data_IF_504631320656
#
_entry.id   IF_504631320656
#
_cell.length_a   1.000
_cell.length_b   1.000
_cell.length_c   1.000
_cell.angle_alpha   90.00
_cell.angle_beta   90.00
_cell.angle_gamma   90.00
#
_symmetry.space_group_name_H-M   'P 1'
#
loop_
_entity.id
_entity.type
_entity.pdbx_description
1 polymer ?
#
# COMPACT_ATOMS: atom_id res chain seq x y z
N UNK A 1 -2.53 21.53 3.57
CA UNK A 1 -2.49 20.18 3.13
C UNK A 1 -2.88 19.29 4.37
N UNK A 2 -2.91 18.03 4.08
CA UNK A 2 -3.85 17.12 4.89
C UNK A 2 -3.37 15.19 4.69
N UNK A 3 -3.99 14.22 4.86
CA UNK A 3 -3.53 13.24 5.22
C UNK A 3 -3.49 13.21 3.70
N UNK A 4 -2.22 11.52 3.38
CA UNK A 4 -2.34 11.17 2.27
C UNK A 4 -2.69 9.81 2.26
N UNK A 5 -2.43 9.21 1.04
CA UNK A 5 -2.87 7.36 0.98
C UNK A 5 -1.76 6.91 0.24
N UNK A 6 -0.89 6.08 0.58
CA UNK A 6 0.65 5.62 -0.39
C UNK A 6 -0.33 4.29 -0.61
N UNK A 7 0.39 3.89 -1.60
CA UNK A 7 0.20 2.62 -2.34
C UNK A 7 1.82 1.98 -2.20
N UNK A 8 1.75 0.89 -2.88
CA UNK A 8 2.40 -0.22 -2.13
C UNK A 8 4.15 -0.06 -2.79
N UNK A 9 4.24 0.58 -4.12
CA UNK A 9 5.60 1.15 -4.63
C UNK A 9 6.06 2.11 -3.53
N UNK A 10 5.03 3.64 -3.49
CA UNK A 10 5.08 4.28 -3.45
C UNK A 10 5.66 4.49 -1.67
N UNK A 11 5.50 3.85 -0.99
CA UNK A 11 5.98 3.63 0.51
C UNK A 11 7.20 2.74 0.55
N UNK A 12 7.14 1.57 -0.53
CA UNK A 12 8.45 0.96 -0.30
C UNK A 12 9.68 1.75 -0.30
N UNK A 13 9.37 2.87 -1.61
CA UNK A 13 10.41 3.55 -2.03
C UNK A 13 10.51 4.77 -0.99
N UNK A 14 9.60 5.37 -0.52
CA UNK A 14 9.81 6.75 0.52
C UNK A 14 10.74 5.70 2.17
N UNK A 15 10.16 4.36 2.46
CA UNK A 15 11.11 3.68 3.33
C UNK A 15 12.46 3.29 3.04
N UNK A 16 12.77 2.74 1.97
CA UNK A 16 14.05 2.20 1.41
C UNK A 16 15.14 3.23 0.63
N UNK A 17 14.38 3.87 0.18
CA UNK A 17 14.98 4.73 -1.33
C UNK A 17 14.29 5.92 -1.34
N UNK A 18 14.71 6.82 -0.95
CA UNK A 18 13.62 7.75 -1.18
C UNK A 18 13.76 9.03 -2.40
N UNK A 19 15.22 8.69 -2.91
CA UNK A 19 15.75 9.37 -3.93
C UNK A 19 14.90 8.45 -5.50
N UNK A 20 14.75 7.36 -5.40
CA UNK A 20 14.08 6.80 -6.57
C UNK A 20 12.01 7.18 -7.29
N UNK A 21 11.77 7.93 -5.82
CA UNK A 21 10.44 8.59 -5.32
C UNK A 21 9.88 9.49 -6.50
N UNK A 22 8.94 9.44 -7.09
CA UNK A 22 9.18 11.02 -7.63
C UNK A 22 9.07 12.11 -7.09
N UNK A 23 9.42 13.27 -7.50
CA UNK A 23 9.39 14.89 -6.52
C UNK A 23 8.01 15.11 -5.87
N UNK A 24 7.05 14.94 -6.82
CA UNK A 24 5.29 14.84 -6.18
C UNK A 24 5.30 14.07 -5.08
N UNK A 25 5.98 12.78 -5.18
CA UNK A 25 5.06 11.98 -4.09
C UNK A 25 6.03 12.10 -2.49
N UNK A 26 7.50 12.40 -3.37
CA UNK A 26 8.20 12.66 -2.18
C UNK A 26 7.87 13.92 -0.93
N UNK A 27 7.40 15.33 -2.15
CA UNK A 27 6.90 16.41 -1.73
C UNK A 27 4.98 16.07 -0.69
N UNK A 28 4.62 15.35 -0.73
CA UNK A 28 3.77 15.14 -0.59
C UNK A 28 3.42 14.23 0.40
N UNK A 29 4.49 13.51 1.08
CA UNK A 29 4.77 12.64 2.39
C UNK A 29 5.56 13.92 3.23
N UNK A 30 6.52 14.18 2.67
CA UNK A 30 7.62 15.25 3.38
C UNK A 30 6.33 16.58 4.51
N UNK A 31 5.31 16.90 3.26
CA UNK A 31 4.52 18.00 3.54
C UNK A 31 3.31 16.83 4.39
N UNK A 32 2.88 16.14 4.33
CA UNK A 32 1.95 15.05 5.61
C UNK A 32 2.56 15.31 7.02
N UNK A 33 3.80 14.62 6.49
CA UNK A 33 4.65 14.12 8.02
C UNK A 33 4.99 15.13 8.94
N UNK A 34 5.55 16.29 8.14
CA UNK A 34 5.75 17.78 8.88
C UNK A 34 4.58 18.48 9.02
N UNK A 35 3.51 18.12 8.77
CA UNK A 35 2.31 18.79 9.21
C UNK A 35 1.35 18.13 10.41
N UNK A 36 1.95 16.74 10.47
CA UNK A 36 1.59 16.08 11.46
C UNK A 36 0.00 15.02 11.33
N UNK A 37 -0.05 14.79 9.72
CA UNK A 37 -1.00 14.39 9.00
C UNK A 37 -0.60 12.93 8.49
N UNK A 38 -1.28 11.98 9.12
CA UNK A 38 -1.10 10.48 8.46
C UNK A 38 -0.60 10.06 7.26
N UNK A 39 0.33 9.57 7.12
CA UNK A 39 0.31 8.15 5.26
C UNK A 39 -0.53 7.36 5.67
N UNK A 40 -1.64 7.25 5.21
CA UNK A 40 -2.16 5.93 5.30
C UNK A 40 -1.62 4.73 4.65
N UNK A 41 -1.41 3.96 4.59
CA UNK A 41 -1.29 2.61 4.27
C UNK A 41 -2.03 1.43 4.46
N UNK A 42 -2.91 1.34 3.31
CA UNK A 42 -4.25 0.18 2.79
C UNK A 42 -3.43 -1.48 3.07
N UNK A 43 -4.17 -2.10 4.20
CA UNK A 43 -3.85 -3.20 4.13
C UNK A 43 -3.61 -4.33 3.44
N UNK A 44 -4.18 -4.10 1.96
CA UNK A 44 -4.06 -4.86 0.94
C UNK A 44 -2.32 -4.87 0.32
N UNK A 45 -2.06 -3.26 0.91
CA UNK A 45 -0.47 -3.49 -0.01
C UNK A 45 0.47 -4.12 0.91
N UNK A 46 0.87 -4.53 2.30
CA UNK A 46 0.94 -5.87 3.03
C UNK A 46 0.80 -7.23 2.52
N UNK A 47 -0.35 -7.17 1.81
CA UNK A 47 -0.53 -8.81 1.36
C UNK A 47 0.41 -8.69 -0.20
N UNK A 48 -0.06 -7.47 -0.72
CA UNK A 48 0.84 -7.46 -1.99
C UNK A 48 2.70 -7.63 -1.58
N UNK A 49 3.26 -7.05 -0.46
CA UNK A 49 4.39 -6.87 -0.48
C UNK A 49 4.85 -8.28 -0.22
N UNK A 50 3.78 -8.82 1.07
CA UNK A 50 4.38 -10.18 1.37
C UNK A 50 3.63 -11.51 0.02
N UNK A 51 3.43 -11.05 -0.83
CA UNK A 51 3.07 -11.76 -2.28
C UNK A 51 4.35 -11.04 -3.41
N UNK A 52 4.91 -10.47 -3.11
CA UNK A 52 6.22 -10.01 -3.79
C UNK A 52 7.76 -11.08 -3.53
N UNK A 53 7.68 -10.68 -1.82
CA UNK A 53 8.60 -11.74 -1.36
C UNK A 53 8.52 -13.08 -1.77
N UNK A 54 6.93 -13.50 -2.00
CA UNK A 54 7.10 -15.24 -2.19
C UNK A 54 7.33 -15.75 -3.67
N UNK A 55 7.34 -14.24 -4.23
CA UNK A 55 7.75 -14.26 -5.89
C UNK A 55 9.62 -13.83 -5.79
N UNK A 56 10.13 -13.90 -5.02
CA UNK A 56 11.31 -13.48 -5.04
C UNK A 56 11.92 -12.11 -5.51
N UNK A 57 10.72 -11.19 -5.69
CA UNK A 57 11.28 -9.70 -6.05
C UNK A 57 11.19 -8.57 -5.01
N UNK A 58 11.04 -9.07 -3.78
CA UNK A 58 11.27 -7.89 -2.83
C UNK A 58 11.72 -9.18 -1.76
N UNK A 59 12.60 -8.26 -0.76
CA UNK A 59 13.53 -9.37 0.54
C UNK A 59 12.15 -9.36 1.85
N UNK A 60 12.52 -9.93 2.32
CA UNK A 60 12.04 -9.78 4.00
C UNK A 60 12.03 -8.95 4.59
N UNK A 61 13.48 -8.04 4.79
CA UNK A 61 13.75 -6.96 5.38
C UNK A 61 12.80 -5.50 4.71
N UNK A 62 12.14 -5.86 3.81
CA UNK A 62 11.11 -4.74 3.30
C UNK A 62 10.06 -4.26 4.01
N UNK A 63 9.56 -5.73 4.26
CA UNK A 63 8.65 -6.31 5.09
C UNK A 63 8.65 -5.82 7.04
N UNK A 64 9.42 -6.17 7.21
CA UNK A 64 10.39 -5.86 8.47
C UNK A 64 10.82 -4.32 8.77
N UNK A 65 11.36 -3.77 7.59
CA UNK A 65 11.46 -2.38 8.04
C UNK A 65 10.27 -1.20 8.17
N UNK A 66 8.98 -1.53 7.10
CA UNK A 66 7.78 -1.35 7.00
C UNK A 66 6.81 -1.02 8.50
N UNK A 67 6.95 -2.58 8.21
CA UNK A 67 6.18 -2.89 9.97
C UNK A 67 6.77 -1.81 11.11
N UNK A 68 7.84 -2.00 11.10
CA UNK A 68 9.10 -1.02 12.13
C UNK A 68 8.42 0.85 12.01
N UNK A 69 8.54 0.98 10.75
CA UNK A 69 8.35 2.55 10.55
C UNK A 69 6.73 2.18 10.96
N UNK A 70 5.36 1.39 10.97
CA UNK A 70 4.43 1.83 11.72
C UNK A 70 4.14 1.32 13.00
N UNK A 71 4.76 0.75 13.75
CA UNK A 71 4.86 0.01 14.94
C UNK A 71 5.76 1.53 15.92
N UNK A 72 6.28 2.49 14.81
CA UNK A 72 7.65 3.79 15.96
C UNK A 72 6.27 4.53 15.74
N UNK A 73 5.62 4.88 17.30
CA UNK A 73 4.73 5.85 17.46
C UNK A 73 4.68 7.22 17.31
N UNK A 74 6.03 7.96 16.68
CA UNK A 74 6.11 9.29 16.21
C UNK A 74 5.81 9.07 14.66
N UNK A 75 6.20 8.30 14.25
CA UNK A 75 5.91 7.63 12.88
C UNK A 75 4.70 8.43 12.38
N UNK A 76 4.53 8.83 11.08
CA UNK A 76 3.26 8.91 9.89
C UNK A 76 2.61 8.21 9.70
N UNK A 77 3.09 6.48 9.67
CA UNK A 77 2.51 5.82 8.81
C UNK A 77 1.49 5.17 9.57
N UNK A 78 0.09 4.77 9.09
CA UNK A 78 -0.71 4.08 9.86
C UNK A 78 -1.36 2.85 8.73
N UNK A 79 -1.55 1.92 8.83
CA UNK A 79 -2.33 0.54 8.21
C UNK A 79 -3.60 1.08 8.22
N UNK A 80 -4.43 1.29 7.74
CA UNK A 80 -5.86 1.06 7.34
C UNK A 80 -6.13 -0.13 6.62
N UNK A 81 -7.39 -0.70 7.55
CA UNK A 81 -8.04 -1.92 7.23
C UNK A 81 -8.98 -1.81 6.50
N UNK A 82 -8.86 -2.92 4.84
CA UNK A 82 -9.84 -3.16 4.34
C UNK A 82 -10.54 -4.05 4.42
N UNK A 83 -11.85 -3.23 5.03
CA UNK A 83 -13.16 -4.21 4.72
C UNK A 83 -14.01 -3.81 4.20
N UNK A 84 -15.09 -4.84 3.78
CA UNK A 84 -16.19 -5.00 3.08
C UNK A 84 -16.81 -3.54 2.51
N UNK A 85 -17.27 -2.60 3.82
CA UNK A 85 -17.53 -1.53 3.31
C UNK A 85 -16.67 -0.37 2.55
N UNK A 86 -15.21 -0.75 2.99
CA UNK A 86 -13.96 -0.33 2.44
C UNK A 86 -14.29 -0.30 0.84
N UNK A 87 -14.08 -1.63 0.53
CA UNK A 87 -13.93 -2.18 -1.00
C UNK A 87 -15.32 -1.93 -1.39
N UNK A 88 -16.32 -2.14 -1.11
CA UNK A 88 -17.75 -1.36 -1.69
C UNK A 88 -17.95 -0.28 -2.33
N UNK A 89 -17.22 0.95 -1.68
CA UNK A 89 -17.01 1.98 -1.65
C UNK A 89 -16.25 2.14 -3.28
N UNK A 90 -15.16 1.59 -3.32
CA UNK A 90 -14.44 1.66 -4.27
C UNK A 90 -15.29 1.51 -5.70
N UNK A 91 -16.92 1.16 -6.07
CA UNK A 91 -17.66 1.52 -6.71
C UNK A 91 -18.49 2.56 -7.42
N UNK A 92 -17.83 3.41 -6.56
CA UNK A 92 -18.34 5.14 -6.31
C UNK A 92 -17.45 6.09 -6.92
N UNK A 93 -16.40 5.26 -6.82
CA UNK A 93 -15.11 6.23 -7.95
C UNK A 93 -15.14 6.21 -9.07
N UNK A 94 -15.05 7.55 -10.13
CA UNK A 94 -15.31 7.15 -11.70
C UNK A 94 -13.91 6.69 -11.51
N UNK A 95 -14.33 5.57 -12.66
CA UNK A 95 -13.74 4.60 -13.35
C UNK A 95 -11.87 5.05 -13.93
N UNK A 96 -12.06 6.69 -14.25
CA UNK A 96 -10.82 7.71 -14.83
C UNK A 96 -9.83 8.09 -13.59
N UNK A 97 -10.06 7.88 -12.20
CA UNK A 97 -9.43 8.14 -11.63
C UNK A 97 -8.86 6.65 -10.57
N UNK A 98 -8.90 5.36 -11.31
CA UNK A 98 -8.40 4.41 -10.75
C UNK A 98 -7.43 3.71 -11.88
N UNK A 99 -6.20 4.81 -11.84
CA UNK A 99 -4.88 4.31 -12.12
C UNK A 99 -4.48 2.71 -11.53
N UNK A 100 -4.49 1.86 -12.44
CA UNK A 100 -4.12 0.31 -12.04
C UNK A 100 -3.77 -0.14 -11.07
N UNK A 101 -4.62 0.08 -10.01
CA UNK A 101 -5.32 -0.84 -9.06
C UNK A 101 -5.48 -2.25 -9.29
N UNK A 102 -4.71 -3.40 -9.41
CA UNK A 102 -5.25 -4.78 -9.59
C UNK A 102 -4.04 -5.77 -10.07
N UNK A 103 -3.38 -6.35 -10.03
CA UNK A 103 -2.61 -7.50 -10.26
C UNK A 103 -3.62 -8.61 -9.77
N UNK A 104 -4.07 -8.31 -8.85
CA UNK A 104 -4.68 -9.71 -7.86
C UNK A 104 -6.03 -10.56 -8.36
N UNK A 105 -6.99 -9.69 -9.24
CA UNK A 105 -8.59 -10.21 -9.79
C UNK A 105 -8.22 -11.21 -10.26
N UNK A 106 -7.06 -11.47 -10.83
CA UNK A 106 -6.82 -12.75 -11.84
C UNK A 106 -6.56 -14.05 -11.14
N UNK A 107 -6.23 -13.91 -9.98
CA UNK A 107 -5.66 -15.15 -9.18
C UNK A 107 -7.04 -15.85 -7.78
N UNK A 108 -7.52 -14.93 -7.31
CA UNK A 108 -8.57 -15.34 -6.47
C UNK A 108 -9.68 -15.77 -7.16
N UNK A 109 -9.85 -15.96 -8.44
CA UNK A 109 -11.14 -16.69 -9.21
C UNK A 109 -9.91 -17.86 -9.58
N UNK A 110 -9.00 -17.91 -9.39
CA UNK A 110 -8.36 -19.44 -9.90
C UNK A 110 -7.93 -20.34 -8.76
N UNK A 111 -8.31 -19.25 -7.43
CA UNK A 111 -7.93 -20.25 -6.10
C UNK A 111 -9.66 -20.42 -5.89
N UNK A 112 -10.55 -20.42 -6.08
CA UNK A 112 -11.59 -21.05 -6.12
C UNK A 112 -12.45 -21.92 -7.14
N UNK A 113 -11.59 -22.35 -7.50
CA UNK A 113 -11.98 -23.27 -8.98
C UNK A 113 -11.22 -24.60 -8.95
N UNK A 114 -10.74 -25.20 -7.91
CA UNK A 114 -10.20 -26.26 -7.62
C UNK A 114 -10.64 -27.33 -6.46
N UNK A 115 -12.17 -27.23 -6.78
CA UNK A 115 -12.56 -28.64 -5.45
C UNK A 115 -13.31 -29.67 -6.70
N UNK A 116 -12.65 -30.48 -6.58
CA UNK A 116 -13.60 -32.05 -7.30
C UNK A 116 -14.05 -32.36 -8.12
N UNK A 117 -13.80 -32.54 -9.42
CA UNK A 117 -14.03 -34.19 -9.43
C UNK A 117 -13.16 -34.77 -10.74
#
# INVERSE_FOLDING_TARGET
MGPVVADTHAISWYILEPGILSTKALVAFTEAENAGFPIYLPSISIVEICYLIEKGRLTETVLERILSAVDDPEAAVVITPLDSAVALAVRDIPSASVRKFFPIRRRIASASGSSHN
#
